data_IF_093641869850
#
_entry.id   IF_093641869850
#
_cell.length_a   1.000
_cell.length_b   1.000
_cell.length_c   1.000
_cell.angle_alpha   90.00
_cell.angle_beta   90.00
_cell.angle_gamma   90.00
#
_symmetry.space_group_name_H-M   'P 1'
#
loop_
_entity.id
_entity.type
_entity.pdbx_description
1 polymer ?
#
# COMPACT_ATOMS: atom_id res chain seq x y z
N UNK A 1 16.03 23.66 10.64
CA UNK A 1 16.31 22.32 11.01
C UNK A 1 18.01 22.11 11.42
N UNK A 2 18.32 21.58 12.84
CA UNK A 2 19.37 21.58 13.16
C UNK A 2 20.03 20.16 12.09
N UNK A 3 21.40 20.30 12.19
CA UNK A 3 21.61 18.77 11.48
C UNK A 3 21.46 17.27 12.36
N UNK A 4 20.87 17.52 13.60
CA UNK A 4 20.24 16.62 14.55
C UNK A 4 18.49 16.00 14.09
N UNK A 5 18.30 17.29 14.22
CA UNK A 5 16.64 17.10 13.78
C UNK A 5 16.21 16.47 12.38
N UNK A 6 17.48 16.16 11.77
CA UNK A 6 17.32 15.23 10.36
C UNK A 6 17.99 13.52 10.83
N UNK A 7 17.79 13.01 11.70
CA UNK A 7 18.76 12.19 12.78
C UNK A 7 17.42 11.35 12.82
N UNK A 8 17.10 10.03 12.42
CA UNK A 8 16.07 9.24 12.91
C UNK A 8 16.82 7.87 13.39
N UNK A 9 16.67 8.38 14.89
CA UNK A 9 17.22 7.07 15.35
C UNK A 9 16.30 5.78 15.65
N UNK A 10 16.46 4.74 15.55
CA UNK A 10 16.10 3.28 15.51
C UNK A 10 16.46 2.37 16.77
N UNK A 11 14.92 2.15 16.95
CA UNK A 11 14.95 1.38 18.83
C UNK A 11 14.71 -0.16 17.94
N UNK A 12 15.97 -1.16 18.60
CA UNK A 12 16.39 -2.90 17.96
C UNK A 12 15.70 -3.33 18.73
N UNK A 13 14.63 -4.06 17.99
CA UNK A 13 13.75 -5.29 18.64
C UNK A 13 14.46 -6.64 18.56
N UNK A 14 14.34 -7.13 17.45
CA UNK A 14 14.74 -8.64 17.60
C UNK A 14 15.50 -8.68 17.06
N UNK A 15 17.15 -10.02 17.16
CA UNK A 15 17.71 -10.43 16.07
C UNK A 15 16.94 -11.08 14.84
N UNK A 16 17.31 -10.84 13.75
CA UNK A 16 17.08 -11.16 12.34
C UNK A 16 18.01 -11.66 11.83
N UNK A 17 17.86 -13.05 10.84
CA UNK A 17 18.72 -13.10 10.05
C UNK A 17 18.80 -12.78 8.96
N UNK A 18 20.12 -12.48 8.28
CA UNK A 18 20.68 -11.41 6.88
C UNK A 18 19.56 -12.01 5.64
N UNK A 19 19.05 -13.26 5.63
CA UNK A 19 18.06 -13.50 4.77
C UNK A 19 16.64 -13.33 4.97
N UNK A 20 16.23 -13.29 5.98
CA UNK A 20 14.84 -13.01 6.77
C UNK A 20 14.17 -11.54 5.94
N UNK A 21 13.62 -11.33 5.24
CA UNK A 21 12.68 -10.67 4.53
C UNK A 21 11.89 -10.12 5.74
N UNK A 22 11.06 -9.07 6.28
CA UNK A 22 9.90 -8.63 7.13
C UNK A 22 8.76 -7.32 6.27
N UNK A 23 7.72 -7.31 6.37
CA UNK A 23 6.77 -6.74 5.54
C UNK A 23 5.67 -6.51 6.50
N UNK A 24 5.10 -5.69 6.57
CA UNK A 24 3.56 -4.85 7.10
C UNK A 24 2.31 -5.08 6.33
N UNK A 25 1.27 -5.53 6.76
CA UNK A 25 -0.24 -5.62 5.94
C UNK A 25 -0.51 -4.19 6.82
N UNK A 26 -1.97 -3.24 5.71
CA UNK A 26 -2.23 -2.37 6.61
C UNK A 26 -2.76 -2.75 8.11
N UNK A 27 -2.92 -3.67 8.71
CA UNK A 27 -3.84 -3.71 9.85
C UNK A 27 -2.41 -3.70 11.05
N UNK A 28 -1.23 -3.85 10.30
CA UNK A 28 0.05 -3.56 11.07
C UNK A 28 0.49 -4.72 11.75
N UNK A 29 0.06 -5.82 10.98
CA UNK A 29 0.53 -6.98 11.40
C UNK A 29 1.65 -7.25 10.33
N UNK A 30 2.67 -8.12 11.25
CA UNK A 30 4.59 -8.44 10.47
C UNK A 30 4.43 -9.88 10.14
N UNK A 31 4.97 -9.61 9.11
CA UNK A 31 5.15 -11.19 8.29
C UNK A 31 6.71 -10.84 7.49
N UNK A 32 6.94 -12.19 8.13
CA UNK A 32 8.71 -12.92 8.59
C UNK A 32 8.80 -13.54 7.32
N UNK A 33 9.77 -13.52 6.09
CA UNK A 33 9.75 -14.53 5.20
C UNK A 33 11.25 -14.72 5.10
N UNK A 34 11.85 -16.12 5.27
CA UNK A 34 13.30 -16.54 4.59
C UNK A 34 12.96 -17.29 3.03
N UNK A 35 13.74 -18.01 2.74
CA UNK A 35 13.52 -18.47 1.57
C UNK A 35 12.79 -19.84 1.60
N UNK A 36 13.26 -20.37 2.88
CA UNK A 36 11.35 -21.74 2.79
C UNK A 36 10.37 -21.85 4.39
N UNK A 37 10.44 -20.35 4.67
CA UNK A 37 9.22 -20.01 5.80
C UNK A 37 8.95 -18.95 5.46
N UNK A 38 7.78 -18.76 6.20
CA UNK A 38 6.47 -17.67 6.63
C UNK A 38 6.45 -17.79 7.63
N UNK A 39 6.71 -16.42 8.28
CA UNK A 39 6.21 -16.44 10.23
C UNK A 39 5.54 -15.44 10.12
N UNK A 40 4.43 -14.81 11.27
CA UNK A 40 3.47 -14.10 11.32
C UNK A 40 3.47 -13.55 12.78
N UNK A 41 4.26 -12.33 13.56
CA UNK A 41 3.49 -12.22 14.48
C UNK A 41 2.26 -11.96 15.32
N UNK A 42 2.38 -12.64 15.76
CA UNK A 42 0.63 -12.46 16.34
C UNK A 42 0.65 -13.03 17.99
N UNK A 43 0.03 -11.72 18.87
CA UNK A 43 0.51 -11.44 20.25
C UNK A 43 1.73 -11.77 20.83
N UNK A 44 2.55 -10.97 20.02
CA UNK A 44 3.91 -11.10 20.71
C UNK A 44 4.77 -12.62 20.07
N UNK A 45 4.01 -13.19 19.95
CA UNK A 45 4.96 -14.45 19.80
C UNK A 45 4.79 -14.59 18.02
N UNK A 46 6.03 -15.44 17.68
CA UNK A 46 6.44 -15.52 16.04
C UNK A 46 5.89 -17.05 15.43
N UNK A 47 4.67 -16.99 15.08
CA UNK A 47 4.07 -18.25 14.65
C UNK A 47 4.49 -18.89 12.92
N UNK A 48 4.71 -20.15 12.82
CA UNK A 48 5.22 -20.75 11.62
C UNK A 48 4.04 -20.37 10.77
N UNK A 49 4.31 -20.38 9.43
CA UNK A 49 2.63 -20.23 8.65
C UNK A 49 2.82 -21.63 7.75
N UNK A 50 1.89 -22.40 7.51
CA UNK A 50 1.63 -23.09 6.43
C UNK A 50 1.03 -22.52 5.49
N UNK A 51 0.94 -22.87 4.09
CA UNK A 51 0.12 -22.37 3.29
C UNK A 51 -0.54 -23.55 3.07
N UNK A 52 -2.36 -23.07 2.48
CA UNK A 52 -3.01 -24.17 2.22
C UNK A 52 -3.64 -23.84 1.07
N UNK A 53 -3.87 -24.96 0.13
CA UNK A 53 -4.61 -24.56 -1.33
C UNK A 53 -5.95 -25.33 -1.16
N UNK A 54 -6.87 -25.26 -0.83
CA UNK A 54 -8.16 -25.87 -1.03
C UNK A 54 -8.02 -26.70 0.23
N UNK A 55 -7.70 -26.31 1.40
CA UNK A 55 -7.45 -27.52 2.95
C UNK A 55 -6.37 -27.97 2.55
N UNK A 56 -5.51 -28.28 1.56
CA UNK A 56 -4.59 -29.17 1.35
C UNK A 56 -3.00 -27.90 1.88
N UNK A 57 -1.78 -28.61 2.41
CA UNK A 57 -0.96 -28.01 2.70
C UNK A 57 0.22 -28.17 1.27
N UNK A 58 0.75 -26.83 1.09
CA UNK A 58 1.03 -26.81 0.02
C UNK A 58 3.15 -26.60 0.52
N UNK A 59 4.01 -26.75 -0.28
CA UNK A 59 4.84 -25.85 -0.18
C UNK A 59 5.64 -24.83 -0.99
N UNK A 60 5.69 -23.96 -0.61
CA UNK A 60 6.32 -22.64 -1.21
C UNK A 60 7.72 -21.99 -0.72
N UNK A 61 8.26 -22.11 -2.08
CA UNK A 61 9.97 -21.41 -1.72
C UNK A 61 9.93 -20.34 -2.45
N UNK A 62 10.57 -19.53 -1.41
CA UNK A 62 10.69 -18.46 -1.71
C UNK A 62 12.42 -17.82 -2.05
N UNK A 63 12.81 -18.31 -3.37
CA UNK A 63 14.06 -18.13 -4.31
C UNK A 63 14.10 -16.89 -4.91
N UNK A 64 14.92 -16.04 -4.62
CA UNK A 64 15.21 -14.94 -5.60
C UNK A 64 16.39 -15.72 -6.55
N UNK A 65 16.93 -16.36 -6.69
CA UNK A 65 18.14 -17.27 -7.43
C UNK A 65 17.09 -17.71 -8.93
N UNK A 66 17.65 -17.15 -10.20
CA UNK A 66 17.70 -17.84 -11.19
C UNK A 66 18.71 -19.11 -11.42
N UNK A 67 18.82 -19.98 -11.08
CA UNK A 67 18.98 -21.28 -11.07
C UNK A 67 18.39 -22.65 -11.49
N UNK A 68 18.40 -22.70 -12.95
CA UNK A 68 17.66 -23.60 -13.56
C UNK A 68 16.08 -23.51 -13.56
N UNK A 69 15.68 -24.12 -15.06
CA UNK A 69 14.50 -23.99 -15.24
C UNK A 69 13.24 -25.21 -15.02
N UNK A 70 13.63 -25.86 -14.25
CA UNK A 70 12.91 -26.73 -13.80
C UNK A 70 12.26 -26.91 -12.19
N UNK A 71 12.34 -25.72 -11.49
CA UNK A 71 11.16 -25.49 -9.87
C UNK A 71 10.43 -24.34 -10.41
N UNK A 72 9.56 -24.20 -9.42
CA UNK A 72 8.06 -23.00 -9.50
C UNK A 72 8.69 -22.32 -8.43
N UNK A 73 8.95 -21.02 -8.81
CA UNK A 73 9.98 -19.67 -8.21
C UNK A 73 8.61 -18.75 -7.46
N UNK A 74 8.49 -18.45 -6.28
CA UNK A 74 7.22 -17.51 -5.29
C UNK A 74 8.16 -16.25 -5.13
N UNK A 75 8.16 -15.58 -5.65
CA UNK A 75 8.59 -13.73 -5.33
C UNK A 75 7.07 -13.76 -4.55
N UNK A 76 7.32 -13.03 -3.71
CA UNK A 76 6.09 -12.63 -2.62
C UNK A 76 6.87 -10.95 -3.03
N UNK A 77 5.79 -10.88 -3.74
CA UNK A 77 5.32 -9.87 -4.58
C UNK A 77 4.02 -8.45 -3.95
N UNK A 78 4.32 -8.00 -3.44
CA UNK A 78 3.89 -6.56 -2.15
C UNK A 78 2.97 -7.47 -1.44
N UNK A 79 2.70 -6.68 -0.49
CA UNK A 79 1.62 -6.71 0.48
C UNK A 79 0.53 -5.35 0.36
N UNK A 80 -0.70 -5.78 0.01
CA UNK A 80 -1.51 -5.25 0.09
C UNK A 80 -2.80 -4.77 0.33
N UNK A 81 -3.80 -3.79 1.14
CA UNK A 81 -4.04 -4.28 2.47
C UNK A 81 -4.03 -5.26 3.22
N UNK A 82 -4.88 -6.44 3.81
CA UNK A 82 -4.35 -7.21 4.48
C UNK A 82 -4.21 -8.33 3.96
N UNK A 83 -3.11 -8.31 2.61
CA UNK A 83 -3.03 -9.63 2.14
C UNK A 83 -1.80 -9.87 1.57
N UNK A 84 -1.06 -11.00 0.91
CA UNK A 84 -0.08 -11.05 0.16
C UNK A 84 -0.25 -11.38 -1.24
N UNK A 85 0.28 -10.69 -1.98
CA UNK A 85 0.28 -11.27 -3.30
C UNK A 85 1.60 -11.68 -3.78
N UNK A 86 1.64 -12.81 -4.43
CA UNK A 86 2.81 -13.00 -4.95
C UNK A 86 2.45 -14.03 -7.02
N UNK A 87 3.79 -14.01 -7.61
CA UNK A 87 3.48 -14.76 -8.65
C UNK A 87 4.01 -16.66 -8.76
N UNK A 88 4.06 -17.28 -9.34
CA UNK A 88 4.82 -18.17 -10.14
C UNK A 88 5.15 -17.82 -11.63
N UNK A 89 6.85 -17.19 -11.41
CA UNK A 89 7.48 -16.92 -12.21
C UNK A 89 7.03 -18.02 -13.91
N UNK A 90 7.10 -19.47 -13.30
CA UNK A 90 6.71 -20.23 -14.38
C UNK A 90 5.28 -20.14 -14.93
N UNK A 91 4.52 -20.46 -14.16
CA UNK A 91 3.00 -20.85 -14.60
C UNK A 91 2.65 -19.12 -14.85
N UNK A 92 3.23 -18.51 -14.77
CA UNK A 92 2.72 -16.99 -15.24
C UNK A 92 0.91 -16.64 -14.45
N UNK A 93 0.80 -17.27 -13.27
CA UNK A 93 0.23 -17.28 -12.02
C UNK A 93 0.31 -15.97 -11.23
N UNK A 94 -0.71 -15.38 -10.74
CA UNK A 94 -0.86 -14.35 -9.34
C UNK A 94 -1.84 -14.61 -8.63
N UNK A 95 -1.80 -15.09 -7.45
CA UNK A 95 -1.79 -15.44 -6.19
C UNK A 95 -1.92 -14.45 -5.25
N UNK A 96 -3.11 -14.79 -4.37
CA UNK A 96 -3.94 -14.22 -3.29
C UNK A 96 -3.24 -14.98 -2.11
N UNK A 97 -2.74 -14.54 -1.24
CA UNK A 97 -2.70 -14.63 0.38
C UNK A 97 -3.29 -14.39 1.13
N UNK A 98 -4.08 -15.07 2.12
CA UNK A 98 -4.72 -14.22 3.02
C UNK A 98 -4.58 -14.95 4.15
N UNK A 99 -4.43 -14.04 5.64
CA UNK A 99 -3.91 -14.09 6.44
C UNK A 99 -5.40 -14.82 7.46
N UNK A 100 -6.01 -16.33 7.98
CA UNK A 100 -6.79 -16.78 8.60
C UNK A 100 -6.21 -17.13 9.83
N UNK A 101 -7.26 -16.09 11.29
CA UNK A 101 -6.87 -16.06 12.40
C UNK A 101 -6.20 -17.33 13.16
N UNK A 102 -6.36 -18.53 12.44
CA UNK A 102 -5.84 -19.79 12.90
C UNK A 102 -4.72 -20.07 12.77
N UNK A 103 -3.61 -19.23 12.07
CA UNK A 103 -2.39 -19.29 11.91
C UNK A 103 -2.14 -19.91 10.52
N UNK A 104 -2.57 -20.28 9.96
CA UNK A 104 -3.30 -20.68 8.79
C UNK A 104 -2.74 -19.47 7.44
N UNK A 105 -1.97 -19.97 6.44
CA UNK A 105 -2.69 -18.39 5.07
C UNK A 105 -3.48 -19.35 4.18
N UNK A 106 -4.39 -19.05 4.21
CA UNK A 106 -5.21 -19.78 2.59
C UNK A 106 -4.79 -18.84 1.26
N UNK A 107 -4.35 -19.70 0.37
CA UNK A 107 -3.83 -18.97 -0.67
C UNK A 107 -5.09 -19.50 -2.26
N UNK A 108 -5.61 -18.24 -3.08
CA UNK A 108 -6.22 -18.68 -3.88
C UNK A 108 -5.50 -17.98 -5.19
N UNK A 109 -6.29 -18.65 -6.14
CA UNK A 109 -5.57 -18.31 -7.37
C UNK A 109 -6.45 -16.89 -7.81
N UNK A 110 -5.56 -15.52 -8.15
CA UNK A 110 -6.43 -14.41 -8.85
C UNK A 110 -6.61 -14.36 -10.07
N UNK A 111 -5.56 -14.85 -11.32
CA UNK A 111 -5.54 -14.70 -12.69
C UNK A 111 -4.33 -15.17 -13.01
N UNK A 112 -3.92 -15.16 -14.48
CA UNK A 112 -2.89 -15.31 -14.84
C UNK A 112 -2.47 -13.92 -15.44
N UNK A 113 -0.80 -14.15 -16.06
CA UNK A 113 -0.55 -12.68 -16.29
C UNK A 113 -0.81 -12.95 -18.21
N UNK A 114 -1.16 -11.53 -18.34
CA UNK A 114 -1.24 -11.38 -19.79
C UNK A 114 -0.47 -11.67 -20.68
N UNK A 115 -0.20 -12.00 -22.13
CA UNK A 115 1.11 -12.20 -22.80
C UNK A 115 1.51 -10.47 -23.13
N UNK A 116 3.22 -10.16 -22.57
CA UNK A 116 3.83 -9.01 -22.59
C UNK A 116 4.04 -8.29 -21.21
N UNK A 117 2.83 -8.95 -20.40
CA UNK A 117 3.07 -8.37 -18.71
C UNK A 117 4.17 -9.05 -18.36
N UNK A 118 4.74 -8.16 -17.54
CA UNK A 118 5.88 -7.80 -17.09
C UNK A 118 5.54 -7.19 -15.47
N UNK A 119 6.05 -8.20 -14.87
CA UNK A 119 6.06 -7.97 -13.03
C UNK A 119 7.15 -7.16 -12.38
N UNK A 120 7.19 -6.46 -11.73
CA UNK A 120 8.05 -5.33 -11.18
C UNK A 120 8.97 -6.33 -9.87
N UNK A 121 9.67 -5.67 -9.20
CA UNK A 121 10.00 -6.58 -8.06
C UNK A 121 9.19 -5.81 -6.84
N UNK A 122 8.85 -4.19 -7.44
CA UNK A 122 7.74 -3.40 -6.56
C UNK A 122 6.44 -4.32 -6.10
N UNK A 123 5.54 -5.46 -7.24
CA UNK A 123 4.58 -5.53 -7.13
C UNK A 123 3.79 -5.11 -7.83
N UNK A 124 4.26 -4.59 -8.70
CA UNK A 124 3.48 -3.48 -10.13
C UNK A 124 3.44 -4.36 -11.08
N UNK A 125 2.61 -4.37 -11.91
CA UNK A 125 2.39 -4.99 -13.36
C UNK A 125 3.03 -3.68 -14.48
N UNK A 126 3.80 -3.83 -15.05
CA UNK A 126 3.16 -3.14 -16.62
C UNK A 126 2.85 -4.17 -18.07
N UNK A 127 2.48 -3.28 -19.00
CA UNK A 127 2.07 -3.79 -20.12
C UNK A 127 2.36 -2.62 -21.06
N UNK A 128 2.93 -3.02 -22.22
CA UNK A 128 3.03 -1.93 -23.23
C UNK A 128 2.20 -1.97 -24.29
N UNK A 129 1.12 -1.46 -24.60
CA UNK A 129 -0.08 -1.61 -25.96
C UNK A 129 -0.35 -0.35 -26.54
N UNK A 130 0.10 -1.02 -27.93
CA UNK A 130 -0.36 0.40 -28.90
C UNK A 130 0.61 1.18 -28.55
N UNK A 131 2.25 0.80 -28.19
CA UNK A 131 3.19 2.27 -27.70
C UNK A 131 3.25 2.70 -26.49
N UNK A 132 1.96 2.44 -25.89
CA UNK A 132 1.54 3.63 -24.54
C UNK A 132 1.87 2.28 -23.75
N UNK A 133 2.45 3.09 -22.29
CA UNK A 133 2.77 2.35 -20.98
C UNK A 133 1.57 2.02 -20.16
N UNK A 134 0.95 0.95 -19.63
CA UNK A 134 -0.37 0.82 -18.75
C UNK A 134 0.67 0.31 -17.42
N UNK A 135 0.29 0.70 -16.47
CA UNK A 135 0.53 0.23 -14.89
C UNK A 135 -0.35 -0.14 -14.21
N UNK A 136 -0.19 -0.83 -13.03
CA UNK A 136 -1.05 -1.27 -11.94
C UNK A 136 -0.52 -2.52 -11.32
N UNK A 137 -1.26 -2.08 -10.13
CA UNK A 137 -0.64 -3.73 -8.77
C UNK A 137 -1.08 -4.94 -9.48
N UNK A 138 -0.06 -5.98 -8.87
CA UNK A 138 -0.48 -6.80 -9.01
C UNK A 138 -2.30 -7.78 -8.50
N UNK A 139 -2.80 -7.13 -7.77
CA UNK A 139 -3.96 -7.67 -6.86
C UNK A 139 -5.05 -6.36 -8.06
N UNK A 140 -4.57 -5.60 -9.22
CA UNK A 140 -5.81 -4.95 -9.90
C UNK A 140 -6.43 -5.44 -10.93
N UNK A 141 -7.43 -5.62 -12.17
CA UNK A 141 -7.67 -6.10 -12.68
C UNK A 141 -7.14 -5.39 -13.65
N UNK A 142 -6.45 -6.13 -14.80
CA UNK A 142 -5.84 -5.62 -15.67
C UNK A 142 -6.16 -4.69 -16.81
N UNK A 143 -7.48 -5.39 -17.33
CA UNK A 143 -8.45 -4.10 -18.01
C UNK A 143 -9.50 -3.56 -17.81
N UNK A 144 -9.44 -3.52 -16.64
CA UNK A 144 -10.51 -1.94 -15.95
C UNK A 144 -9.68 -1.15 -15.20
N UNK A 145 -8.48 -1.90 -14.19
CA UNK A 145 -7.93 -0.63 -13.11
C UNK A 145 -6.52 0.22 -13.60
N UNK A 146 -6.09 -0.97 -15.13
CA UNK A 146 -4.69 -0.50 -15.81
C UNK A 146 -4.98 1.09 -15.92
N UNK A 147 -4.12 2.09 -15.30
CA UNK A 147 -3.51 3.31 -15.80
C UNK A 147 -2.16 3.45 -16.78
N UNK A 148 -2.82 4.46 -17.70
CA UNK A 148 -1.94 4.93 -18.93
C UNK A 148 -0.71 6.00 -18.28
N UNK A 149 0.25 5.87 -18.95
CA UNK A 149 1.29 6.92 -18.48
C UNK A 149 1.94 7.44 -19.72
N UNK A 150 1.11 8.39 -19.63
CA UNK A 150 1.12 9.41 -21.37
C UNK A 150 2.98 9.92 -21.10
N UNK A 151 3.54 8.80 -21.13
CA UNK A 151 5.00 9.42 -21.47
C UNK A 151 5.80 8.64 -22.70
N UNK A 152 6.22 8.91 -23.50
CA UNK A 152 7.25 7.83 -24.13
C UNK A 152 8.19 6.79 -23.64
N UNK A 153 7.98 5.80 -24.16
CA UNK A 153 8.45 4.96 -23.03
C UNK A 153 9.84 4.51 -23.39
N UNK A 154 10.54 5.09 -24.16
CA UNK A 154 11.83 5.09 -24.52
C UNK A 154 12.32 6.08 -23.08
N UNK A 155 11.57 7.18 -22.87
CA UNK A 155 11.62 7.76 -21.26
C UNK A 155 11.89 7.24 -20.05
N UNK A 156 10.96 6.25 -20.27
CA UNK A 156 10.86 5.26 -18.98
C UNK A 156 12.06 4.21 -18.96
N UNK A 157 12.27 4.09 -20.08
CA UNK A 157 12.91 2.61 -19.88
C UNK A 157 14.53 2.67 -18.94
N UNK A 158 14.30 3.81 -19.06
CA UNK A 158 15.85 3.89 -17.78
C UNK A 158 15.49 4.32 -15.70
N UNK A 159 14.27 4.01 -15.98
CA UNK A 159 13.23 4.16 -14.75
C UNK A 159 12.74 2.67 -14.37
N UNK A 160 13.27 3.27 -12.97
CA UNK A 160 12.41 1.86 -12.00
C UNK A 160 10.84 2.02 -11.35
N UNK A 161 9.75 1.38 -12.04
CA UNK A 161 9.04 1.50 -10.86
C UNK A 161 8.71 1.14 -9.65
N UNK A 162 8.31 1.80 -9.04
CA UNK A 162 8.42 1.87 -7.47
C UNK A 162 7.22 1.87 -6.82
N UNK A 163 6.47 2.45 -7.43
CA UNK A 163 4.87 2.67 -6.77
C UNK A 163 4.08 3.47 -7.49
N UNK A 164 2.32 3.29 -7.39
CA UNK A 164 1.51 4.00 -7.76
C UNK A 164 0.75 4.76 -6.87
N UNK A 165 0.24 6.25 -7.11
CA UNK A 165 -0.15 6.87 -6.06
C UNK A 165 -1.48 7.53 -6.71
N UNK A 166 -3.02 6.78 -6.27
CA UNK A 166 -3.93 6.95 -7.48
C UNK A 166 -3.64 6.56 -8.56
N UNK A 167 -3.83 7.49 -9.90
CA UNK A 167 -3.44 7.50 -11.25
C UNK A 167 -1.98 8.43 -11.75
N UNK A 168 -1.18 8.00 -10.65
CA UNK A 168 0.10 8.59 -10.78
C UNK A 168 1.30 7.58 -10.66
N UNK A 169 2.17 7.56 -11.26
CA UNK A 169 3.22 5.91 -11.70
C UNK A 169 4.31 6.83 -10.80
N UNK A 170 4.94 6.31 -9.80
CA UNK A 170 6.10 6.49 -8.83
C UNK A 170 7.30 5.78 -9.44
N UNK A 171 8.52 6.78 -10.23
CA UNK A 171 9.51 6.13 -10.80
C UNK A 171 10.58 6.36 -9.94
N UNK A 172 12.21 5.64 -9.97
CA UNK A 172 13.04 5.68 -9.78
C UNK A 172 14.30 6.05 -10.35
N UNK A 173 15.14 6.86 -10.62
CA UNK A 173 16.09 6.99 -11.59
C UNK A 173 17.40 7.05 -10.49
N UNK A 174 18.90 5.70 -10.58
CA UNK A 174 19.20 6.10 -9.82
C UNK A 174 20.55 6.18 -10.32
N UNK A 175 21.28 7.04 -9.70
CA UNK A 175 22.55 7.40 -10.77
C UNK A 175 23.82 6.44 -10.20
N UNK A 176 25.00 6.39 -11.00
CA UNK A 176 26.10 6.12 -10.20
C UNK A 176 26.88 7.38 -9.90
N UNK A 177 26.32 8.09 -10.64
CA UNK A 177 27.93 9.59 -9.78
C UNK A 177 26.74 9.93 -8.51
N UNK A 178 27.27 10.50 -7.67
CA UNK A 178 26.58 11.38 -6.58
C UNK A 178 26.05 12.98 -6.78
N UNK A 179 24.90 12.49 -6.75
CA UNK A 179 23.89 13.87 -7.06
C UNK A 179 23.09 14.47 -5.47
N UNK A 180 22.46 15.52 -5.58
CA UNK A 180 21.30 15.69 -4.64
C UNK A 180 20.05 15.03 -5.29
N UNK A 181 19.79 14.47 -3.67
CA UNK A 181 18.47 14.17 -4.39
C UNK A 181 17.26 15.54 -4.99
N UNK A 182 16.31 14.70 -5.74
CA UNK A 182 15.46 15.35 -6.59
C UNK A 182 14.21 14.78 -6.77
N UNK A 183 12.92 15.48 -7.02
CA UNK A 183 11.71 14.98 -7.47
C UNK A 183 11.51 15.74 -8.32
N UNK A 184 11.01 15.00 -9.39
CA UNK A 184 10.64 15.67 -10.78
C UNK A 184 9.35 14.99 -11.21
N UNK A 185 8.26 15.68 -11.16
CA UNK A 185 7.33 15.22 -12.23
C UNK A 185 7.02 15.26 -13.48
N UNK A 186 6.83 14.17 -14.49
CA UNK A 186 7.06 13.96 -15.84
C UNK A 186 5.37 13.89 -16.06
N UNK A 187 4.93 15.04 -16.34
CA UNK A 187 3.66 15.00 -17.50
C UNK A 187 2.75 15.18 -15.60
N UNK A 188 1.80 14.38 -16.21
CA UNK A 188 0.34 14.57 -15.47
C UNK A 188 0.55 13.44 -14.82
N UNK A 189 0.96 12.10 -15.14
CA UNK A 189 0.86 10.60 -14.95
C UNK A 189 2.36 10.03 -13.83
N UNK A 190 3.41 10.73 -13.85
CA UNK A 190 4.33 10.44 -13.00
C UNK A 190 5.66 11.04 -12.29
N UNK A 191 5.83 10.56 -11.41
CA UNK A 191 7.22 11.42 -10.83
C UNK A 191 8.52 10.53 -10.68
N UNK A 192 9.31 11.13 -10.37
CA UNK A 192 10.70 10.67 -10.38
C UNK A 192 11.54 10.83 -9.82
N UNK A 193 11.88 10.36 -8.44
CA UNK A 193 12.95 10.43 -7.70
C UNK A 193 14.27 9.84 -8.33
N UNK A 194 15.36 11.10 -8.48
CA UNK A 194 16.28 10.85 -8.84
C UNK A 194 17.35 11.17 -7.68
N UNK A 195 18.33 10.25 -7.55
CA UNK A 195 19.05 10.14 -6.12
C UNK A 195 20.12 9.11 -6.89
N UNK A 196 21.52 9.35 -6.12
CA UNK A 196 22.86 8.53 -5.81
C UNK A 196 22.95 7.11 -5.13
N UNK A 197 22.73 5.82 -5.87
CA UNK A 197 22.85 4.76 -5.23
C UNK A 197 24.17 4.37 -4.10
N UNK A 198 24.81 5.53 -3.53
CA UNK A 198 25.56 4.76 -2.95
C UNK A 198 26.95 4.36 -3.33
N UNK A 199 27.79 3.64 -1.90
CA UNK A 199 29.05 3.05 -2.26
C UNK A 199 29.20 1.63 -2.90
N UNK A 200 29.03 1.35 -3.84
CA UNK A 200 29.25 0.25 -4.64
C UNK A 200 30.63 -0.36 -3.63
N UNK A 201 30.59 -1.19 -3.60
CA UNK A 201 31.44 -2.22 -2.50
C UNK A 201 32.34 -2.46 -3.82
N UNK A 202 32.94 -1.87 -4.72
CA UNK A 202 33.99 -2.91 -5.28
C UNK A 202 35.27 -3.69 -4.48
N UNK A 203 34.93 -4.82 -5.27
CA UNK A 203 35.99 -5.54 -4.73
C UNK A 203 37.80 -5.41 -5.14
N UNK A 204 38.47 -5.68 -4.54
CA UNK A 204 40.16 -5.15 -4.53
C UNK A 204 40.59 -5.19 -6.12
N UNK A 205 39.92 -5.95 -6.84
CA UNK A 205 40.18 -6.34 -8.24
C UNK A 205 39.58 -5.74 -9.16
N UNK A 206 38.71 -4.75 -8.93
CA UNK A 206 37.91 -4.28 -10.08
C UNK A 206 36.54 -4.96 -10.94
N UNK A 207 36.48 -6.30 -10.88
CA UNK A 207 35.56 -7.49 -11.12
C UNK A 207 34.09 -6.72 -10.39
N UNK A 208 33.54 -6.51 -11.39
CA UNK A 208 32.22 -6.91 -11.16
C UNK A 208 31.84 -8.02 -10.80
N UNK A 209 32.01 -8.45 -9.59
CA UNK A 209 31.88 -10.19 -9.14
C UNK A 209 30.02 -9.93 -8.68
N UNK A 210 29.48 -10.79 -9.81
CA UNK A 210 27.99 -11.03 -9.48
C UNK A 210 27.93 -11.99 -8.07
N UNK A 211 28.61 -11.67 -6.81
CA UNK A 211 28.37 -12.29 -6.07
C UNK A 211 26.80 -12.17 -5.54
N UNK A 212 26.22 -13.40 -6.43
CA UNK A 212 24.57 -13.96 -6.80
C UNK A 212 24.17 -14.77 -4.88
N UNK A 213 23.72 -13.32 -4.17
CA UNK A 213 23.70 -13.67 -2.46
C UNK A 213 22.64 -13.14 -2.68
N UNK A 214 21.86 -13.04 -2.11
CA UNK A 214 20.37 -12.92 -1.87
C UNK A 214 20.76 -11.55 -0.81
N UNK A 215 21.91 -11.41 -0.51
CA UNK A 215 22.01 -9.71 0.26
C UNK A 215 22.63 -8.99 -0.68
N UNK A 216 22.44 -9.14 -1.84
CA UNK A 216 22.72 -8.18 -3.36
C UNK A 216 21.59 -7.46 -3.36
N UNK A 217 20.67 -8.71 -3.62
CA UNK A 217 19.07 -7.88 -3.95
C UNK A 217 18.43 -7.40 -3.21
N UNK A 218 18.96 -7.28 -2.07
CA UNK A 218 18.53 -6.14 -0.70
C UNK A 218 19.01 -4.64 -0.45
N UNK A 219 19.16 -4.03 -2.00
CA UNK A 219 19.61 -2.74 -1.37
C UNK A 219 18.42 -2.27 -1.75
N UNK A 220 17.83 -1.36 -0.64
CA UNK A 220 16.91 -0.86 0.02
C UNK A 220 16.75 0.25 -1.58
N UNK A 221 16.92 0.28 -2.55
CA UNK A 221 16.57 0.66 -3.75
C UNK A 221 16.00 -0.21 -4.81
N UNK A 222 16.09 -1.45 -4.80
CA UNK A 222 15.67 -2.24 -5.60
C UNK A 222 13.85 -2.45 -4.61
N UNK A 223 13.43 -1.90 -3.70
CA UNK A 223 12.36 -2.22 -2.40
C UNK A 223 10.94 -1.55 -3.49
N UNK A 224 10.22 -1.47 -3.07
CA UNK A 224 8.83 -0.91 -3.45
C UNK A 224 9.17 0.63 -2.36
N UNK A 225 8.46 1.58 -3.33
CA UNK A 225 8.05 2.35 -2.47
C UNK A 225 6.96 2.18 -1.71
N UNK A 226 6.38 2.50 -0.35
CA UNK A 226 5.56 2.45 0.52
C UNK A 226 4.94 3.77 0.11
N UNK A 227 3.81 3.52 -0.35
CA UNK A 227 2.76 4.74 -0.68
C UNK A 227 1.14 4.32 0.57
N UNK A 228 1.35 5.49 1.35
CA UNK A 228 0.23 6.28 2.05
C UNK A 228 -0.32 6.84 1.71
N UNK A 229 -1.68 7.55 2.44
CA UNK A 229 -2.85 8.72 1.71
C UNK A 229 -2.29 9.77 1.70
N UNK A 230 -1.15 10.30 2.71
CA UNK A 230 -0.37 11.71 2.47
C UNK A 230 0.66 11.77 1.91
N UNK A 231 1.59 10.76 2.03
CA UNK A 231 2.87 10.50 1.46
C UNK A 231 3.48 9.10 0.48
N UNK A 232 4.64 8.93 0.02
CA UNK A 232 5.34 8.00 -0.81
C UNK A 232 6.46 8.28 -0.16
N UNK A 233 7.28 7.02 0.64
CA UNK A 233 8.43 6.76 1.40
C UNK A 233 9.36 6.26 0.34
N UNK A 234 10.33 5.89 0.09
CA UNK A 234 11.53 5.79 -0.28
C UNK A 234 12.71 5.62 0.91
N UNK A 235 13.53 4.74 -0.26
CA UNK A 235 14.96 5.05 0.79
C UNK A 235 16.05 4.23 0.09
N UNK A 236 17.14 4.73 0.38
CA UNK A 236 18.93 4.32 -0.32
C UNK A 236 19.14 3.52 1.06
N UNK A 237 18.57 3.09 1.98
CA UNK A 237 19.42 2.35 2.89
C UNK A 237 19.76 2.96 4.31
N UNK A 238 20.07 4.10 3.81
CA UNK A 238 20.62 5.18 5.11
C UNK A 238 19.98 6.20 4.87
N UNK A 239 19.22 6.87 4.14
CA UNK A 239 18.06 7.65 4.10
C UNK A 239 16.87 7.30 3.72
N UNK A 240 15.76 8.32 4.50
CA UNK A 240 14.30 7.85 3.42
C UNK A 240 13.92 9.51 3.17
N UNK A 241 13.71 9.32 1.78
CA UNK A 241 12.86 10.39 1.22
C UNK A 241 11.40 10.19 1.19
N UNK A 242 11.00 11.61 1.19
CA UNK A 242 9.05 11.42 1.99
C UNK A 242 8.64 12.57 0.52
N UNK A 243 8.07 11.79 -0.72
CA UNK A 243 7.59 12.76 -1.43
C UNK A 243 5.88 12.94 -0.90
N UNK A 244 5.59 14.57 -1.53
CA UNK A 244 4.36 14.72 -1.48
C UNK A 244 3.88 14.61 -2.87
N UNK A 245 2.98 13.62 -3.31
CA UNK A 245 2.72 13.44 -5.11
C UNK A 245 1.78 14.60 -5.36
N UNK A 246 0.94 14.99 -4.93
CA UNK A 246 0.52 16.12 -5.01
C UNK A 246 0.93 17.28 -5.42
N UNK A 247 1.83 17.92 -4.44
CA UNK A 247 2.89 19.24 -4.56
C UNK A 247 3.74 18.43 -5.80
N UNK A 248 4.19 17.07 -5.57
CA UNK A 248 5.85 16.94 -6.42
C UNK A 248 7.11 17.14 -5.75
N UNK A 249 6.72 17.91 -4.25
CA UNK A 249 7.85 18.23 -3.86
C UNK A 249 8.16 17.32 -2.61
N UNK A 250 9.59 16.77 -2.09
CA UNK A 250 10.11 16.16 -1.14
C UNK A 250 10.50 17.27 -0.19
N UNK A 251 10.03 16.70 0.88
CA UNK A 251 10.20 17.02 2.68
C UNK A 251 11.72 16.69 3.12
N UNK A 252 12.31 17.59 3.65
CA UNK A 252 13.88 17.48 4.35
C UNK A 252 14.26 15.53 3.86
N UNK A 253 15.13 14.98 3.70
CA UNK A 253 15.25 13.85 4.16
C UNK A 253 15.98 13.03 5.26
N UNK A 254 15.41 12.43 5.73
CA UNK A 254 15.76 12.84 7.21
C UNK A 254 16.55 11.05 6.99
N UNK A 255 18.16 10.78 7.58
CA UNK A 255 19.01 10.05 7.70
C UNK A 255 18.97 9.16 8.42
N UNK A 256 19.31 7.85 8.77
CA UNK A 256 19.43 6.57 9.85
C UNK A 256 20.68 6.41 10.22
N UNK A 257 20.42 6.72 11.77
CA UNK A 257 21.39 6.70 13.01
C UNK A 257 21.90 5.24 13.20
N UNK A 258 23.07 5.61 13.19
CA UNK A 258 23.66 4.09 13.16
C UNK A 258 23.40 2.33 12.42
N UNK A 259 22.62 2.76 11.45
CA UNK A 259 22.46 1.98 10.16
C UNK A 259 22.97 1.75 9.45
N UNK A 260 23.37 0.70 8.73
CA UNK A 260 24.22 0.33 7.52
C UNK A 260 23.51 0.62 6.46
N UNK A 261 22.73 -0.11 6.88
CA UNK A 261 21.64 -0.24 5.57
C UNK A 261 20.03 -1.04 6.27
N UNK A 262 18.96 -0.21 5.66
CA UNK A 262 17.62 -0.35 5.92
C UNK A 262 16.37 -0.67 5.09
N UNK A 263 15.77 -1.39 5.42
CA UNK A 263 14.72 -1.90 4.62
C UNK A 263 13.67 -1.46 5.04
N UNK A 264 12.15 -0.64 4.59
CA UNK A 264 10.77 -0.29 4.88
C UNK A 264 10.30 -1.63 5.13
N UNK A 265 9.38 -2.07 6.21
CA UNK A 265 8.70 -2.84 5.63
C UNK A 265 7.33 -2.49 5.73
N UNK A 266 7.06 -1.31 6.36
CA UNK A 266 5.64 -0.72 6.42
C UNK A 266 5.66 0.78 7.50
N UNK A 267 4.71 1.50 7.85
CA UNK A 267 4.48 2.72 8.79
C UNK A 267 2.96 2.74 9.42
N UNK A 268 2.52 1.98 10.21
CA UNK A 268 2.05 1.62 11.20
C UNK A 268 2.14 2.92 12.18
N UNK A 269 0.66 3.43 12.73
CA UNK A 269 0.95 5.10 13.95
C UNK A 269 2.09 5.43 13.70
N UNK A 270 2.46 6.39 12.73
CA UNK A 270 3.53 7.22 12.77
C UNK A 270 4.97 6.54 13.19
N UNK A 271 4.78 4.96 13.11
CA UNK A 271 6.04 4.34 13.42
C UNK A 271 6.82 3.74 11.92
N UNK A 272 7.81 4.07 11.64
CA UNK A 272 8.57 3.33 10.57
C UNK A 272 9.02 1.75 11.32
N UNK A 273 8.36 0.93 10.29
CA UNK A 273 9.28 -0.03 10.51
C UNK A 273 9.93 -1.05 9.76
N UNK A 274 10.85 -1.68 9.37
CA UNK A 274 11.76 -2.65 8.66
C UNK A 274 12.80 -3.03 9.33
N UNK A 275 13.72 -3.74 8.46
CA UNK A 275 14.76 -4.39 8.80
C UNK A 275 16.07 -3.38 8.52
N UNK A 276 16.87 -3.48 9.75
CA UNK A 276 17.95 -2.46 9.48
C UNK A 276 19.51 -3.46 9.83
N UNK A 277 20.58 -3.53 9.21
CA UNK A 277 22.15 -3.75 9.75
C UNK A 277 22.36 -2.62 10.84
N UNK A 278 23.14 -3.22 11.85
CA UNK A 278 23.34 -1.90 12.61
C UNK A 278 25.02 -2.16 12.72
N UNK A 279 25.71 -0.83 12.16
CA UNK A 279 27.12 -0.79 12.13
C UNK A 279 27.58 -0.79 12.88
N UNK A 280 28.09 -1.28 13.96
CA UNK A 280 28.52 -1.76 15.21
C UNK A 280 28.66 -2.86 14.71
N UNK A 281 27.96 -4.02 15.16
CA UNK A 281 27.42 -5.51 15.28
C UNK A 281 27.64 -5.94 13.99
N UNK A 282 27.20 -5.09 12.91
CA UNK A 282 27.07 -5.71 11.58
C UNK A 282 25.68 -6.68 11.57
N UNK A 283 24.83 -7.33 12.77
CA UNK A 283 23.93 -8.12 13.01
C UNK A 283 22.73 -7.29 12.14
N UNK A 284 21.54 -8.03 11.69
CA UNK A 284 20.48 -7.71 11.28
C UNK A 284 18.95 -7.64 12.25
N UNK A 285 18.22 -6.52 12.52
CA UNK A 285 17.33 -6.40 13.25
C UNK A 285 16.01 -6.10 12.71
N UNK A 286 14.99 -6.81 13.28
CA UNK A 286 13.72 -5.85 13.22
C UNK A 286 14.08 -4.55 14.06
N UNK A 287 13.80 -3.56 13.57
CA UNK A 287 14.00 -1.91 14.09
C UNK A 287 12.94 -1.36 13.57
N UNK A 288 12.41 0.03 14.91
CA UNK A 288 11.36 0.84 14.64
C UNK A 288 12.18 2.22 15.01
N UNK A 289 11.57 2.82 14.18
CA UNK A 289 11.59 4.29 14.21
C UNK A 289 10.39 5.40 14.81
N UNK A 290 10.26 6.35 15.77
CA UNK A 290 8.65 7.16 15.32
C UNK A 290 9.44 8.47 14.24
N UNK A 291 8.34 8.63 13.50
CA UNK A 291 8.68 9.71 12.20
C UNK A 291 8.24 10.72 13.25
N UNK A 292 8.47 12.06 12.65
CA UNK A 292 8.16 13.00 12.82
C UNK A 292 6.94 13.75 12.69
N UNK A 293 6.27 14.30 13.27
CA UNK A 293 4.51 14.54 12.72
C UNK A 293 4.25 15.01 11.39
N UNK A 294 5.24 15.99 10.82
CA UNK A 294 5.12 16.01 9.22
C UNK A 294 5.63 15.10 8.49
N UNK A 295 5.88 14.48 8.28
CA UNK A 295 6.39 13.18 7.74
C UNK A 295 5.28 11.98 7.85
N UNK A 296 4.26 12.14 8.30
CA UNK A 296 3.18 11.35 8.34
C UNK A 296 1.77 12.00 8.22
N UNK A 297 1.61 12.99 8.72
CA UNK A 297 0.06 13.66 8.29
C UNK A 297 0.62 15.14 7.77
N UNK A 298 -0.11 15.11 6.61
CA UNK A 298 -0.33 16.46 5.71
C UNK A 298 -0.54 17.74 6.89
N UNK A 299 -0.05 18.85 7.24
CA UNK A 299 -0.65 19.93 7.81
C UNK A 299 -1.18 20.58 6.45
N UNK A 300 -1.74 20.43 5.46
CA UNK A 300 -2.73 21.05 4.02
C UNK A 300 -3.60 22.16 4.90
N UNK A 301 -3.70 23.66 4.60
CA UNK A 301 -4.65 24.66 5.11
C UNK A 301 -5.82 24.07 4.33
N UNK A 302 -6.61 23.31 4.94
CA UNK A 302 -7.72 22.78 4.28
C UNK A 302 -8.73 23.85 3.36
N UNK A 303 -9.30 23.63 2.18
CA UNK A 303 -10.48 24.30 1.37
C UNK A 303 -11.30 23.77 2.89
N UNK A 304 -11.54 25.51 2.83
CA UNK A 304 -12.41 26.12 4.17
C UNK A 304 -13.50 25.32 4.59
N UNK A 305 -13.13 23.76 5.00
CA UNK A 305 -14.48 23.20 5.62
C UNK A 305 -14.63 21.77 5.78
N UNK A 306 -12.82 21.43 5.43
CA UNK A 306 -12.79 19.70 5.76
C UNK A 306 -11.36 19.46 6.50
N UNK A 307 -11.23 19.92 7.64
CA UNK A 307 -10.77 19.92 8.55
C UNK A 307 -10.40 18.43 9.34
N UNK A 308 -9.25 17.91 9.80
CA UNK A 308 -9.12 16.72 10.48
C UNK A 308 -9.70 17.47 11.64
N UNK A 309 -10.50 16.77 12.40
CA UNK A 309 -11.12 17.29 13.95
C UNK A 309 -10.28 17.12 14.67
N UNK A 310 -9.64 17.91 15.44
CA UNK A 310 -8.70 17.55 16.54
C UNK A 310 -9.31 16.93 17.34
N UNK A 311 -8.43 15.74 18.69
CA UNK A 311 -8.93 15.15 19.83
C UNK A 311 -9.47 15.49 20.37
N UNK A 312 -9.73 17.45 20.46
CA UNK A 312 -10.33 18.04 21.81
C UNK A 312 -12.16 18.18 20.91
N UNK A 313 -12.10 17.44 19.79
CA UNK A 313 -13.73 17.17 19.26
C UNK A 313 -14.39 15.79 18.80
N UNK A 314 -13.46 15.06 19.76
CA UNK A 314 -14.30 13.51 19.55
C UNK A 314 -15.65 13.31 20.01
N UNK A 315 -16.26 14.26 21.06
CA UNK A 315 -17.73 14.38 21.05
C UNK A 315 -18.79 15.31 20.34
N UNK A 316 -18.23 15.97 18.96
CA UNK A 316 -18.47 16.88 17.90
C UNK A 316 -18.81 16.46 17.11
N UNK A 317 -18.50 15.37 16.26
CA UNK A 317 -18.39 14.72 15.10
C UNK A 317 -20.16 14.02 15.36
N UNK A 318 -21.01 14.45 14.07
CA UNK A 318 -21.91 13.85 14.02
C UNK A 318 -22.08 13.52 12.71
N UNK A 319 -22.47 11.88 12.08
CA UNK A 319 -22.97 11.57 10.83
C UNK A 319 -24.15 11.62 10.26
N UNK A 320 -24.08 11.90 9.39
CA UNK A 320 -25.46 12.47 8.62
C UNK A 320 -25.89 11.13 8.40
N UNK A 321 -25.23 10.20 7.81
CA UNK A 321 -25.76 8.89 7.26
C UNK A 321 -26.24 8.36 8.77
N UNK A 322 -26.00 8.42 10.17
CA UNK A 322 -26.49 7.78 11.48
C UNK A 322 -27.95 8.25 12.01
N UNK A 323 -27.85 9.43 11.61
CA UNK A 323 -28.45 10.52 12.18
C UNK A 323 -30.01 10.41 11.35
N UNK A 324 -29.98 10.96 9.89
CA UNK A 324 -30.94 10.51 9.12
C UNK A 324 -31.67 9.44 8.61
N UNK A 325 -30.42 7.99 8.39
CA UNK A 325 -31.36 7.05 8.27
C UNK A 325 -31.06 5.91 9.28
N UNK A 326 -32.60 4.94 9.02
CA UNK A 326 -32.42 3.77 9.42
C UNK A 326 -31.80 2.98 8.96
N UNK A 327 -30.77 2.07 9.25
CA UNK A 327 -30.17 0.65 8.33
C UNK A 327 -31.03 -0.42 8.20
N UNK A 328 -32.16 -1.07 7.11
CA UNK A 328 -32.69 -2.27 7.53
C UNK A 328 -31.77 -3.33 7.24
N UNK A 329 -31.19 -3.58 6.13
CA UNK A 329 -30.24 -4.73 5.75
C UNK A 329 -28.82 -4.24 5.05
N UNK A 330 -28.12 -4.56 5.01
CA UNK A 330 -26.80 -4.80 3.79
C UNK A 330 -27.03 -5.39 2.38
N UNK A 331 -27.18 -4.78 1.46
CA UNK A 331 -27.90 -5.25 0.15
C UNK A 331 -26.49 -5.70 -0.80
N UNK A 332 -25.36 -4.97 -0.64
CA UNK A 332 -24.30 -5.59 -1.49
C UNK A 332 -23.02 -4.96 -0.62
N UNK A 333 -21.57 -5.92 -0.66
CA UNK A 333 -20.44 -5.62 -0.35
C UNK A 333 -19.62 -5.49 -1.23
N UNK A 334 -18.64 -5.03 -1.82
CA UNK A 334 -17.60 -4.67 -2.67
C UNK A 334 -16.11 -4.16 -2.46
N UNK A 335 -15.41 -4.03 -3.20
CA UNK A 335 -13.67 -3.63 -3.30
C UNK A 335 -13.81 -1.88 -2.68
N UNK A 336 -15.49 -1.29 -3.35
CA UNK A 336 -15.02 0.23 -3.26
C UNK A 336 -16.19 0.55 -2.31
N UNK A 337 -16.72 -0.56 -1.00
CA UNK A 337 -17.86 0.08 0.02
C UNK A 337 -18.90 -0.78 -0.05
N UNK A 338 -20.00 -0.22 0.59
CA UNK A 338 -21.24 -1.17 1.21
C UNK A 338 -22.45 -0.20 0.88
N UNK A 339 -23.63 -0.97 0.12
CA UNK A 339 -24.80 -1.01 -0.17
C UNK A 339 -25.34 -0.86 1.18
N UNK A 340 -26.46 -0.08 1.43
CA UNK A 340 -27.72 -0.34 2.63
C UNK A 340 -28.89 -0.07 2.54
N UNK A 341 -29.68 -0.72 2.64
CA UNK A 341 -30.74 -0.41 2.46
C UNK A 341 -31.63 0.42 3.45
N UNK A 342 -32.18 1.40 3.59
CA UNK A 342 -31.75 2.77 5.02
C UNK A 342 -33.22 2.83 4.60
N UNK A 343 -33.87 3.42 5.19
CA UNK A 343 -35.33 4.09 5.80
C UNK A 343 -34.89 5.52 5.85
N UNK A 344 -35.18 6.73 5.12
CA UNK A 344 -34.90 8.03 5.62
C UNK A 344 -35.75 8.52 6.67
N UNK A 345 -35.45 9.15 7.86
CA UNK A 345 -36.51 9.19 8.83
C UNK A 345 -37.21 10.32 8.65
N UNK A 346 -37.32 11.37 7.80
CA UNK A 346 -37.67 12.62 7.45
C UNK A 346 -39.12 12.09 6.42
N UNK A 347 -38.75 11.61 5.26
CA UNK A 347 -39.58 11.06 4.52
C UNK A 347 -40.19 9.60 4.27
N UNK A 348 -39.77 8.79 5.01
CA UNK A 348 -40.36 7.84 5.36
C UNK A 348 -39.89 6.44 4.22
N UNK A 349 -39.34 7.15 3.16
CA UNK A 349 -38.96 6.46 2.29
C UNK A 349 -37.93 5.60 2.57
N UNK A 350 -37.78 4.26 1.43
CA UNK A 350 -36.47 3.32 1.36
C UNK A 350 -35.63 3.70 0.19
N UNK A 351 -34.29 3.72 0.51
CA UNK A 351 -33.26 3.72 -0.18
C UNK A 351 -32.35 2.87 -0.24
N UNK A 352 -31.69 2.84 -1.45
CA UNK A 352 -30.51 2.39 -1.50
C UNK A 352 -29.09 3.24 -1.18
N UNK A 353 -28.52 2.88 -0.23
CA UNK A 353 -27.53 4.36 0.41
C UNK A 353 -26.43 3.13 0.38
N UNK A 354 -25.15 4.06 -0.79
CA UNK A 354 -24.18 3.84 -1.32
C UNK A 354 -23.12 3.93 0.08
N UNK A 355 -22.24 3.91 0.65
CA UNK A 355 -21.01 4.48 1.39
C UNK A 355 -20.20 3.75 0.79
N UNK A 356 -19.26 4.90 -0.04
CA UNK A 356 -17.98 4.35 -0.80
C UNK A 356 -16.41 5.02 0.13
N UNK A 357 -15.96 4.17 0.48
CA UNK A 357 -14.41 4.55 0.84
C UNK A 357 -13.63 4.86 0.38
N UNK A 358 -13.09 6.24 0.26
CA UNK A 358 -12.32 6.99 -0.93
C UNK A 358 -11.34 7.44 0.01
N UNK A 359 -9.89 7.45 -0.47
CA UNK A 359 -8.86 8.27 -0.21
C UNK A 359 -8.90 9.62 -0.46
N UNK A 360 -8.72 10.93 0.84
CA UNK A 360 -8.65 12.47 1.10
C UNK A 360 -8.40 12.85 -0.16
N UNK A 361 -7.40 12.32 -0.84
CA UNK A 361 -6.40 12.84 -2.17
C UNK A 361 -7.65 12.38 -3.39
N UNK A 362 -8.14 11.54 -3.43
CA UNK A 362 -9.38 10.73 -4.13
C UNK A 362 -10.87 11.23 -4.48
N UNK A 363 -10.70 11.80 -3.36
CA UNK A 363 -12.09 12.34 -3.40
C UNK A 363 -12.75 13.53 -4.14
N UNK A 364 -11.38 14.27 -4.90
CA UNK A 364 -12.18 15.25 -6.24
C UNK A 364 -12.34 14.26 -7.22
N UNK A 365 -11.67 12.86 -7.55
CA UNK A 365 -11.65 12.37 -8.78
C UNK A 365 -13.35 11.25 -8.34
N UNK A 366 -13.38 10.31 -7.21
CA UNK A 366 -14.41 9.82 -7.09
C UNK A 366 -16.08 11.37 -6.75
N UNK A 367 -16.20 12.12 -6.40
CA UNK A 367 -17.04 13.05 -7.05
C UNK A 367 -17.05 13.30 -8.50
N UNK A 368 -16.05 13.20 -9.72
CA UNK A 368 -16.68 13.21 -10.69
C UNK A 368 -17.78 12.62 -11.27
N UNK A 369 -17.95 11.20 -10.46
CA UNK A 369 -18.35 10.08 -11.27
C UNK A 369 -19.71 10.10 -10.54
N UNK A 370 -19.58 10.63 -9.35
CA UNK A 370 -21.12 10.82 -8.35
C UNK A 370 -21.91 12.79 -9.53
N UNK A 371 -21.27 13.30 -9.88
CA UNK A 371 -21.74 14.44 -10.39
C UNK A 371 -22.63 14.11 -11.91
N UNK A 372 -21.33 13.23 -12.52
CA UNK A 372 -22.10 12.51 -13.82
C UNK A 372 -23.45 12.19 -13.78
N UNK A 373 -23.57 10.80 -12.64
CA UNK A 373 -24.61 10.33 -12.00
C UNK A 373 -25.74 10.58 -11.75
N UNK A 374 -25.33 12.17 -10.85
CA UNK A 374 -26.32 13.44 -10.18
C UNK A 374 -26.97 14.12 -11.84
N UNK A 375 -26.46 13.73 -13.41
CA UNK A 375 -26.61 14.11 -14.24
C UNK A 375 -28.01 13.56 -15.24
N UNK A 376 -28.19 12.02 -14.92
CA UNK A 376 -28.49 11.08 -15.42
C UNK A 376 -30.04 11.43 -14.46
N UNK A 377 -31.31 11.39 -15.98
CA UNK A 377 -32.21 11.51 -15.65
C UNK A 377 -33.51 10.41 -16.68
N UNK A 378 -33.39 9.26 -16.38
CA UNK A 378 -34.31 8.14 -17.23
C UNK A 378 -34.72 7.10 -16.48
N UNK A 379 -36.08 6.66 -17.19
CA UNK A 379 -36.57 5.99 -16.56
C UNK A 379 -36.30 4.31 -16.42
N UNK A 380 -34.83 3.66 -17.40
CA UNK A 380 -34.41 2.66 -17.34
C UNK A 380 -33.00 2.98 -16.51
N UNK A 381 -32.68 4.00 -16.17
CA UNK A 381 -31.46 3.97 -15.06
C UNK A 381 -31.80 4.57 -12.95
N UNK A 382 -30.87 3.93 -12.82
CA UNK A 382 -31.12 4.08 -11.20
C UNK A 382 -31.01 5.67 -10.89
N UNK A 383 -32.16 6.79 -9.94
CA UNK A 383 -32.34 7.89 -10.05
C UNK A 383 -31.48 8.07 -8.96
N UNK A 384 -30.40 9.16 -9.26
CA UNK A 384 -30.19 9.98 -8.47
C UNK A 384 -31.01 10.34 -7.50
N UNK A 385 -30.52 10.65 -6.25
CA UNK A 385 -31.43 11.26 -4.88
C UNK A 385 -30.34 12.50 -4.16
N UNK A 386 -29.41 11.97 -3.74
CA UNK A 386 -28.78 12.52 -2.88
C UNK A 386 -27.32 11.92 -2.75
N UNK A 387 -26.29 13.02 -2.61
CA UNK A 387 -24.54 12.75 -2.04
C UNK A 387 -24.26 13.29 -0.96
N UNK A 388 -23.13 13.05 -0.34
CA UNK A 388 -22.59 13.58 0.61
C UNK A 388 -21.13 12.65 1.14
N UNK A 389 -20.53 13.63 2.02
CA UNK A 389 -19.40 13.64 2.05
C UNK A 389 -19.07 13.47 4.04
N UNK A 390 -18.40 12.66 4.27
CA UNK A 390 -18.29 11.89 5.88
C UNK A 390 -16.66 11.94 5.64
N UNK A 391 -16.10 12.87 6.93
CA UNK A 391 -14.85 12.51 7.29
C UNK A 391 -14.36 11.96 8.90
N UNK A 392 -15.24 11.03 9.37
CA UNK A 392 -15.05 10.80 10.68
C UNK A 392 -13.61 10.72 11.11
N UNK A 393 -14.14 11.09 12.83
CA UNK A 393 -12.36 11.13 13.40
C UNK A 393 -11.82 9.27 13.12
N UNK A 394 -10.15 9.23 13.65
CA UNK A 394 -9.87 8.06 13.71
C UNK A 394 -10.53 6.68 14.24
N UNK A 395 -10.77 5.70 13.67
CA UNK A 395 -11.59 4.42 14.34
C UNK A 395 -12.73 4.55 14.60
N UNK A 396 -13.32 6.03 14.03
CA UNK A 396 -15.28 6.21 15.11
C UNK A 396 -15.78 5.69 13.95
N UNK A 397 -15.65 5.09 12.76
CA UNK A 397 -16.69 4.90 11.45
C UNK A 397 -16.64 3.13 11.77
N UNK A 398 -15.05 2.41 12.25
CA UNK A 398 -15.22 1.21 12.40
C UNK A 398 -15.93 0.66 13.82
N UNK A 399 -15.97 1.44 14.77
CA UNK A 399 -16.69 1.01 15.84
C UNK A 399 -18.26 0.83 15.95
N UNK A 400 -18.62 2.21 15.30
CA UNK A 400 -19.82 2.48 14.57
C UNK A 400 -20.10 1.16 13.80
N UNK A 401 -19.41 0.64 12.76
CA UNK A 401 -19.81 -0.51 11.96
C UNK A 401 -20.12 -2.22 12.82
N UNK A 402 -18.90 -1.66 13.91
CA UNK A 402 -19.40 -2.91 14.70
C UNK A 402 -20.54 -3.00 15.32
N UNK A 403 -21.29 -2.04 15.69
CA UNK A 403 -22.20 -2.10 16.52
C UNK A 403 -23.30 -2.28 15.38
N UNK A 404 -23.40 -1.36 14.31
CA UNK A 404 -24.02 -1.53 13.37
C UNK A 404 -24.49 -2.99 12.93
N UNK A 405 -23.30 -3.81 12.43
CA UNK A 405 -23.21 -5.47 12.12
C UNK A 405 -23.63 -5.87 13.23
N UNK A 406 -23.29 -5.97 14.67
CA UNK A 406 -23.92 -6.59 15.60
C UNK A 406 -25.64 -6.49 15.59
N UNK A 407 -26.35 -5.25 16.07
CA UNK A 407 -27.39 -5.11 15.56
C UNK A 407 -28.46 -6.06 14.45
N UNK A 408 -27.37 -5.73 13.56
CA UNK A 408 -28.53 -6.69 11.72
C UNK A 408 -27.71 -8.12 12.23
N UNK A 409 -26.94 -8.69 13.05
CA UNK A 409 -26.61 -10.45 13.19
C UNK A 409 -25.87 -10.97 12.26
N UNK A 410 -24.90 -9.51 11.75
CA UNK A 410 -23.73 -10.08 10.90
C UNK A 410 -22.58 -10.39 11.62
N UNK A 411 -21.78 -11.21 10.83
CA UNK A 411 -20.77 -11.88 11.46
C UNK A 411 -19.49 -10.74 11.26
N UNK A 412 -18.59 -10.86 12.43
CA UNK A 412 -17.21 -9.81 12.34
C UNK A 412 -16.39 -10.07 11.34
N UNK A 413 -16.70 -11.31 10.74
CA UNK A 413 -15.60 -11.38 9.43
C UNK A 413 -16.15 -10.72 8.01
N UNK A 414 -17.05 -9.69 7.98
CA UNK A 414 -17.42 -9.08 6.87
C UNK A 414 -16.31 -7.53 7.28
N UNK A 415 -16.02 -7.27 8.08
CA UNK A 415 -16.03 -5.85 8.79
C UNK A 415 -14.24 -5.88 8.16
N UNK A 416 -13.11 -6.80 8.28
CA UNK A 416 -11.97 -6.65 7.82
C UNK A 416 -11.51 -6.42 6.68
N UNK A 417 -12.15 -6.01 5.91
CA UNK A 417 -11.80 -5.35 4.48
C UNK A 417 -12.22 -3.84 3.85
N UNK A 418 -12.50 -3.43 5.14
CA UNK A 418 -12.62 -1.99 4.66
C UNK A 418 -11.71 -1.12 5.07
N UNK A 419 -11.15 0.01 4.40
CA UNK A 419 -10.05 0.57 4.66
C UNK A 419 -11.20 1.98 5.63
N UNK A 420 -10.58 2.29 7.12
CA UNK A 420 -11.15 3.04 7.63
C UNK A 420 -10.21 4.16 7.94
N UNK A 421 -9.51 4.56 7.90
CA UNK A 421 -8.73 5.84 7.58
C UNK A 421 -8.92 6.46 6.21
N UNK A 422 -10.26 6.75 5.81
CA UNK A 422 -10.39 6.92 4.91
C UNK A 422 -11.47 8.31 4.69
N UNK A 423 -12.24 9.10 3.64
CA UNK A 423 -13.20 9.68 3.09
C UNK A 423 -14.38 9.15 2.70
N UNK A 424 -15.35 8.84 3.60
CA UNK A 424 -16.86 8.51 3.07
C UNK A 424 -17.83 8.81 2.26
N UNK A 425 -18.11 8.75 0.67
CA UNK A 425 -18.56 9.15 0.04
C UNK A 425 -20.08 8.06 -0.23
N UNK A 426 -21.27 9.18 0.34
CA UNK A 426 -22.57 8.52 0.52
C UNK A 426 -23.61 8.73 -0.52
N UNK A 427 -23.83 8.19 -1.37
CA UNK A 427 -24.76 8.04 -2.45
C UNK A 427 -26.21 7.31 -2.01
N UNK A 428 -26.87 8.49 -1.88
CA UNK A 428 -28.30 8.08 -2.06
C UNK A 428 -29.27 7.69 -3.45
N UNK A 429 -29.98 6.44 -3.90
CA UNK A 429 -30.56 6.05 -4.96
C UNK A 429 -31.54 5.30 -4.81
#
# INVERSE_FOLDING_TARGET
MTTEDSLLKFTKREVVSSTTFIHQVDNGTLFYRNEDCLWVMKDGQKIKVEFMHSGIPIEIMFRDEYRNALYEYLSITVVHNDSIYYCSNWARKIYRAKFNPLGVIETYYVRDLQKGERIHHSGLCSLVCNGKLYVYRMCDDPFCDRKPVDIPVDTLEWLELKGLYGDTAIFAKITKEPIMPSVTRMGKDAIVLSCFRGNIQRGFMGKLFSNKKLSEFHSPWSSSALVKQAYVYMTNGKTIFVIDPVTSKMLPPLYFCDVSCFHIAGINDGTLIGRGKCKNSGKYHLMTAQLPHEYVVKTQSIPNGFSPIDDAQMGAFRSKFENEFMVKKIRGKGGFGCVFEAVNKYDDWEYAVKRVAVDLIAVESALREVKAMAQLDHPHIIRYNASWVENPPGGWQRDRDVDLMSGLGETKKSLRALNYDCVFIYIQM
#
